data_IF_054702558416
#
_entry.id   IF_054702558416
#
_cell.length_a   1.000
_cell.length_b   1.000
_cell.length_c   1.000
_cell.angle_alpha   90.00
_cell.angle_beta   90.00
_cell.angle_gamma   90.00
#
_symmetry.space_group_name_H-M   'P 1'
#
loop_
_entity.id
_entity.type
_entity.pdbx_description
1 polymer ?
#
# COMPACT_ATOMS: atom_id res chain seq x y z
N UNK A 1 -42.55 3.29 -6.95
CA UNK A 1 -42.14 3.35 -8.32
C UNK A 1 -40.30 3.47 -7.57
N UNK A 2 -39.46 3.06 -7.86
CA UNK A 2 -37.74 2.88 -7.49
C UNK A 2 -37.20 3.71 -8.54
N UNK A 3 -36.34 4.89 -8.34
CA UNK A 3 -36.27 5.65 -9.40
C UNK A 3 -34.77 5.31 -10.45
N UNK A 4 -34.32 3.66 -10.38
CA UNK A 4 -33.05 3.38 -10.41
C UNK A 4 -33.53 2.06 -11.52
N UNK A 5 -34.71 2.09 -12.21
CA UNK A 5 -35.27 1.58 -13.02
C UNK A 5 -35.11 2.33 -14.08
N UNK A 6 -34.71 3.38 -14.46
CA UNK A 6 -34.62 3.99 -15.82
C UNK A 6 -32.60 4.45 -16.03
N UNK A 7 -31.89 3.67 -15.28
CA UNK A 7 -30.41 3.83 -15.43
C UNK A 7 -30.36 2.85 -16.39
N UNK A 8 -31.19 1.59 -16.28
CA UNK A 8 -31.11 -0.15 -17.08
C UNK A 8 -31.24 0.09 -18.74
N UNK A 9 -31.89 1.22 -19.34
CA UNK A 9 -32.45 1.63 -20.35
C UNK A 9 -31.19 2.24 -21.68
N UNK A 10 -30.11 2.48 -20.80
CA UNK A 10 -28.81 2.84 -21.88
C UNK A 10 -28.60 1.66 -22.19
N UNK A 11 -29.26 0.70 -23.49
CA UNK A 11 -28.88 0.18 -24.48
C UNK A 11 -27.76 0.27 -25.16
N UNK A 12 -27.11 -1.16 -24.88
CA UNK A 12 -26.16 -1.75 -26.05
C UNK A 12 -26.89 -1.62 -27.49
N UNK A 13 -26.73 -0.20 -27.90
CA UNK A 13 -27.40 -0.05 -29.25
C UNK A 13 -26.46 -0.84 -30.02
N UNK A 14 -26.27 -1.91 -30.61
CA UNK A 14 -25.32 -2.78 -31.87
C UNK A 14 -26.06 -2.34 -32.64
N UNK A 15 -25.89 -0.98 -33.35
CA UNK A 15 -26.47 -1.08 -34.82
C UNK A 15 -24.81 -1.41 -35.37
N UNK A 16 -25.63 -2.92 -35.70
CA UNK A 16 -24.79 -3.49 -36.67
C UNK A 16 -25.12 -2.29 -38.07
N UNK A 17 -23.80 -2.17 -38.66
CA UNK A 17 -23.39 -1.53 -40.20
C UNK A 17 -22.40 -0.49 -39.63
N UNK A 18 -21.51 -0.67 -38.97
CA UNK A 18 -19.99 -0.07 -38.91
C UNK A 18 -18.63 -1.09 -39.78
N UNK A 19 -18.61 -0.30 -40.65
CA UNK A 19 -17.04 -0.98 -42.01
C UNK A 19 -15.93 -1.35 -40.44
N UNK A 20 -14.48 -1.79 -41.69
CA UNK A 20 -13.64 -2.03 -40.84
C UNK A 20 -13.23 -0.76 -39.35
N UNK A 21 -13.14 0.20 -39.97
CA UNK A 21 -12.89 1.32 -39.44
C UNK A 21 -13.77 1.28 -38.04
N UNK A 22 -14.93 1.10 -37.64
CA UNK A 22 -15.74 1.25 -36.42
C UNK A 22 -15.17 0.15 -35.70
N UNK A 23 -15.13 -0.75 -36.66
CA UNK A 23 -15.03 -1.98 -35.79
C UNK A 23 -13.41 -2.19 -35.55
N UNK A 24 -12.19 -1.93 -36.26
CA UNK A 24 -10.62 -1.31 -35.48
C UNK A 24 -11.22 -0.21 -34.26
N UNK A 25 -11.98 0.90 -34.17
CA UNK A 25 -11.94 1.90 -33.18
C UNK A 25 -12.59 1.19 -31.76
N UNK A 26 -13.14 0.18 -32.09
CA UNK A 26 -14.00 -0.16 -30.98
C UNK A 26 -12.86 -1.09 -30.55
N UNK A 27 -12.26 -1.75 -31.23
CA UNK A 27 -11.30 -2.65 -30.36
C UNK A 27 -10.05 -1.83 -29.37
N UNK A 28 -9.58 -0.69 -30.47
CA UNK A 28 -8.57 0.23 -29.77
C UNK A 28 -9.21 0.93 -28.35
N UNK A 29 -10.90 0.73 -28.67
CA UNK A 29 -10.96 1.55 -27.30
C UNK A 29 -11.36 0.50 -25.78
N UNK A 30 -11.75 -0.94 -26.32
CA UNK A 30 -11.16 -1.99 -25.73
C UNK A 30 -10.04 -2.52 -25.27
N UNK A 31 -9.03 -2.05 -26.15
CA UNK A 31 -7.98 -2.87 -25.66
C UNK A 31 -6.93 -1.25 -24.86
N UNK A 32 -7.43 -0.38 -24.88
CA UNK A 32 -6.56 0.91 -23.80
C UNK A 32 -7.72 0.85 -22.45
N UNK A 33 -9.36 0.83 -22.62
CA UNK A 33 -9.73 0.48 -21.43
C UNK A 33 -9.09 -0.54 -20.58
N UNK A 34 -8.79 -1.65 -21.68
CA UNK A 34 -8.20 -2.81 -20.34
C UNK A 34 -6.64 -2.59 -19.92
N UNK A 35 -5.81 -1.77 -20.88
CA UNK A 35 -4.56 -1.95 -20.62
C UNK A 35 -4.29 -0.58 -18.83
N UNK A 36 -5.53 0.32 -19.43
CA UNK A 36 -5.79 1.17 -18.00
C UNK A 36 -6.17 0.17 -16.94
N UNK A 37 -6.98 -0.97 -16.80
CA UNK A 37 -7.54 -1.23 -15.86
C UNK A 37 -6.28 -2.06 -14.93
N UNK A 38 -5.13 -2.67 -16.21
CA UNK A 38 -4.38 -3.79 -15.68
C UNK A 38 -3.51 -2.97 -14.89
N UNK A 39 -3.16 -1.61 -15.37
CA UNK A 39 -1.89 -0.38 -15.08
C UNK A 39 -2.89 -0.42 -13.32
N UNK A 40 -4.23 0.07 -13.36
CA UNK A 40 -4.40 0.49 -12.22
C UNK A 40 -4.18 -0.80 -11.19
N UNK A 41 -4.96 -1.59 -11.42
CA UNK A 41 -4.66 -3.33 -10.91
C UNK A 41 -3.05 -3.23 -10.64
N UNK A 42 -2.34 -3.20 -10.91
CA UNK A 42 -1.04 -3.25 -10.51
C UNK A 42 0.00 -2.25 -9.92
N UNK A 43 -0.93 -1.09 -10.54
CA UNK A 43 -0.72 0.12 -9.26
C UNK A 43 -0.93 0.14 -7.88
N UNK A 44 -2.44 -0.73 -7.84
CA UNK A 44 -2.33 -0.59 -6.51
C UNK A 44 -1.91 -1.52 -5.61
N UNK A 45 -1.57 -3.01 -6.30
CA UNK A 45 -1.43 -4.13 -5.82
C UNK A 45 0.82 -3.61 -5.59
N UNK A 46 1.28 -3.04 -6.08
CA UNK A 46 2.31 -2.23 -5.39
C UNK A 46 2.53 -1.55 -4.13
N UNK A 47 1.40 -1.11 -4.17
CA UNK A 47 1.27 -0.14 -2.68
C UNK A 47 0.71 -1.40 -1.03
N UNK A 48 0.06 -2.40 -1.65
CA UNK A 48 -0.32 -3.33 -0.79
C UNK A 48 0.89 -4.77 -0.52
N UNK A 49 2.07 -4.69 -1.11
CA UNK A 49 3.34 -5.15 -0.18
C UNK A 49 3.06 -4.99 1.19
N UNK A 50 1.83 -5.11 1.56
CA UNK A 50 1.72 -4.98 3.30
C UNK A 50 3.55 -5.63 3.88
N UNK A 51 4.36 -4.38 3.93
CA UNK A 51 5.50 -4.64 4.62
C UNK A 51 4.92 -5.00 6.32
N UNK A 52 4.38 -6.13 6.39
CA UNK A 52 4.85 -6.76 7.97
C UNK A 52 5.35 -5.96 8.88
N UNK A 53 4.99 -5.39 9.98
CA UNK A 53 5.06 -4.91 11.28
C UNK A 53 6.24 -5.31 11.76
N UNK A 54 6.15 -7.02 11.51
CA UNK A 54 7.23 -8.18 12.23
C UNK A 54 8.79 -8.00 11.23
N UNK A 55 7.93 -8.06 10.24
CA UNK A 55 9.18 -8.07 9.01
C UNK A 55 10.33 -7.01 9.44
N UNK A 56 9.77 -6.28 9.50
CA UNK A 56 10.06 -4.20 9.98
C UNK A 56 10.82 -4.23 11.05
N UNK A 57 10.51 -4.78 11.95
CA UNK A 57 10.55 -5.06 13.62
C UNK A 57 12.27 -5.98 13.61
N UNK A 58 12.10 -6.85 12.61
CA UNK A 58 13.08 -8.00 12.48
C UNK A 58 14.08 -7.44 11.74
N UNK A 59 14.13 -6.41 11.37
CA UNK A 59 14.90 -5.58 10.13
C UNK A 59 14.97 -4.43 11.13
N UNK A 60 14.81 -4.08 11.92
CA UNK A 60 15.05 -2.88 12.82
C UNK A 60 16.68 -3.02 13.54
N UNK A 61 17.20 -1.90 14.03
CA UNK A 61 18.34 -1.36 14.86
C UNK A 61 18.30 -2.13 16.11
N UNK A 62 18.93 -3.00 17.09
CA UNK A 62 18.58 -3.27 17.93
C UNK A 62 18.49 -1.53 18.76
N UNK A 63 17.67 -1.67 19.75
CA UNK A 63 17.30 -0.41 20.81
C UNK A 63 18.84 0.00 21.21
N UNK A 64 19.69 -0.90 21.79
CA UNK A 64 20.50 -0.68 22.84
C UNK A 64 21.67 0.29 21.70
N UNK A 65 21.78 -0.51 20.40
CA UNK A 65 22.71 -0.17 19.73
C UNK A 65 22.50 1.35 19.09
N UNK A 66 21.01 1.42 18.94
CA UNK A 66 20.56 2.89 18.67
C UNK A 66 20.73 4.05 19.40
N UNK A 67 20.53 3.65 20.54
CA UNK A 67 21.14 5.32 21.77
C UNK A 67 22.61 5.21 21.54
N UNK A 68 23.45 4.17 21.57
CA UNK A 68 25.01 4.39 21.55
C UNK A 68 25.44 4.98 20.25
N UNK A 69 25.19 4.55 18.91
CA UNK A 69 25.28 4.87 17.38
C UNK A 69 26.12 6.58 17.25
N UNK A 70 25.13 7.59 17.85
CA UNK A 70 25.22 9.07 17.68
C UNK A 70 24.18 9.63 16.51
N UNK A 71 23.23 8.17 16.03
CA UNK A 71 22.56 8.64 14.89
C UNK A 71 20.81 9.18 15.90
N UNK A 72 19.95 9.87 15.10
CA UNK A 72 19.10 10.20 15.57
C UNK A 72 18.03 9.15 15.22
N UNK A 73 17.25 8.86 16.29
CA UNK A 73 16.71 7.37 16.38
C UNK A 73 15.10 7.69 16.36
N UNK A 74 14.77 7.30 15.54
CA UNK A 74 12.98 6.67 15.64
C UNK A 74 12.55 5.73 15.84
N UNK A 75 12.06 5.55 17.07
CA UNK A 75 11.32 4.49 18.09
C UNK A 75 9.57 4.54 17.26
N UNK A 76 9.61 3.35 16.93
CA UNK A 76 7.77 3.29 16.67
C UNK A 76 7.27 1.82 17.81
N UNK A 77 6.30 2.07 18.45
CA UNK A 77 6.20 1.15 19.18
C UNK A 77 4.53 0.85 18.35
N UNK A 78 4.47 -0.43 18.37
CA UNK A 78 3.33 -0.98 17.40
C UNK A 78 3.14 -2.37 17.67
N UNK A 79 1.97 -3.38 18.07
CA UNK A 79 1.27 -4.37 17.86
C UNK A 79 0.43 -5.15 16.78
N UNK A 80 0.39 -6.10 16.83
CA UNK A 80 0.32 -7.20 15.68
C UNK A 80 -1.50 -6.77 15.34
N UNK A 81 -1.82 -6.16 16.58
CA UNK A 81 -3.58 -6.30 16.77
C UNK A 81 -4.20 -4.82 16.31
N UNK A 82 -3.13 -3.84 16.26
CA UNK A 82 -3.01 -2.73 15.94
C UNK A 82 -3.04 -1.73 14.57
N UNK A 83 -4.26 -1.61 13.98
CA UNK A 83 -5.21 -1.53 12.84
C UNK A 83 -4.39 -0.11 12.27
N UNK A 84 -4.35 0.69 13.18
CA UNK A 84 -3.55 2.09 12.74
C UNK A 84 -2.11 1.88 12.52
N UNK A 85 -1.34 1.10 13.46
CA UNK A 85 0.30 0.78 13.01
C UNK A 85 0.03 -0.15 11.70
N UNK A 86 -0.78 -1.03 11.36
CA UNK A 86 -0.37 -1.70 10.25
C UNK A 86 -0.58 -1.08 8.90
N UNK A 87 -1.66 0.24 8.99
CA UNK A 87 -2.22 1.57 8.19
C UNK A 87 -0.66 2.30 7.72
N UNK A 88 -0.52 2.17 9.09
CA UNK A 88 1.27 3.35 8.52
C UNK A 88 2.35 2.54 8.29
N UNK A 89 1.86 1.14 8.15
CA UNK A 89 3.32 0.02 7.94
C UNK A 89 3.95 0.73 6.40
N UNK A 90 3.05 0.49 5.24
CA UNK A 90 3.37 1.23 4.18
C UNK A 90 4.56 2.35 3.88
N UNK A 91 3.76 3.48 5.05
CA UNK A 91 4.51 5.17 4.82
C UNK A 91 5.48 5.22 5.80
N UNK A 92 6.13 4.27 6.80
CA UNK A 92 7.40 3.84 7.44
C UNK A 92 8.15 3.05 6.68
N UNK A 93 7.70 2.07 5.90
CA UNK A 93 8.38 1.19 5.09
C UNK A 93 9.22 1.82 4.37
N UNK A 94 8.69 2.87 3.16
CA UNK A 94 8.73 4.22 2.26
C UNK A 94 9.73 5.13 3.00
N UNK A 95 9.64 5.51 4.12
CA UNK A 95 10.72 6.63 5.24
C UNK A 95 12.26 5.68 5.01
N UNK A 96 11.77 4.62 6.23
CA UNK A 96 13.05 3.45 6.63
C UNK A 96 13.56 3.54 4.92
N UNK A 97 13.42 3.04 4.09
CA UNK A 97 13.88 3.12 2.85
C UNK A 97 14.63 4.63 2.03
N UNK A 98 14.07 5.57 2.77
CA UNK A 98 14.63 7.12 2.10
C UNK A 98 15.73 7.49 2.82
N UNK A 99 16.02 7.20 4.37
CA UNK A 99 16.82 7.68 5.50
C UNK A 99 17.03 6.61 6.44
N UNK A 100 16.97 4.81 5.86
CA UNK A 100 18.08 4.35 6.66
C UNK A 100 19.82 4.81 7.00
N UNK A 101 20.13 5.53 6.01
CA UNK A 101 21.38 6.23 6.53
C UNK A 101 22.17 7.09 7.43
N UNK A 102 21.03 7.62 7.54
CA UNK A 102 21.20 9.02 8.32
C UNK A 102 20.61 9.15 9.70
N UNK A 103 19.23 7.70 9.65
CA UNK A 103 18.21 7.70 10.79
C UNK A 103 18.43 6.30 11.39
N UNK A 104 18.06 5.73 12.64
CA UNK A 104 17.74 4.71 13.12
C UNK A 104 16.53 4.30 13.22
N UNK A 105 16.26 3.14 12.56
CA UNK A 105 14.74 2.92 13.05
C UNK A 105 14.44 1.62 13.71
N UNK A 106 13.90 2.24 14.95
CA UNK A 106 13.91 1.41 16.15
C UNK A 106 12.05 0.87 16.45
N UNK A 107 11.64 -0.83 16.31
CA UNK A 107 10.74 -1.26 16.22
C UNK A 107 10.24 -1.75 17.36
N UNK A 108 9.03 -1.43 18.35
CA UNK A 108 9.14 -2.25 20.03
C UNK A 108 7.97 -2.59 20.37
N UNK A 109 7.52 -3.77 19.98
CA UNK A 109 6.27 -4.29 20.40
C UNK A 109 5.54 -4.32 21.65
N UNK A 110 4.69 -3.66 21.61
CA UNK A 110 4.20 -3.67 23.49
C UNK A 110 3.79 -4.37 23.68
N UNK A 111 4.05 -5.84 23.16
CA UNK A 111 3.29 -7.01 23.75
C UNK A 111 4.22 -7.96 24.32
N UNK A 112 5.52 -7.49 23.52
CA UNK A 112 7.01 -8.00 24.01
C UNK A 112 7.65 -7.06 25.31
N UNK A 113 7.20 -8.39 26.49
CA UNK A 113 7.85 -7.75 27.78
C UNK A 113 9.45 -7.53 27.95
N UNK A 114 10.18 -8.01 26.82
CA UNK A 114 11.85 -7.44 27.07
C UNK A 114 12.26 -5.93 26.45
N UNK A 115 11.37 -5.35 26.16
CA UNK A 115 11.65 -4.08 25.97
C UNK A 115 11.28 -2.59 27.41
N UNK A 116 10.12 -3.12 28.42
CA UNK A 116 9.86 -2.96 29.62
C UNK A 116 11.33 -2.39 29.71
N UNK A 117 12.25 -2.76 30.06
CA UNK A 117 13.56 -2.62 30.97
C UNK A 117 14.00 -0.79 30.14
N UNK A 118 14.09 -0.80 29.06
CA UNK A 118 14.28 0.28 28.60
C UNK A 118 13.57 1.55 28.07
N UNK A 119 12.35 1.35 28.40
CA UNK A 119 11.47 2.29 28.66
C UNK A 119 11.32 3.17 30.31
N UNK A 120 11.75 2.46 31.07
CA UNK A 120 11.86 2.78 32.48
C UNK A 120 12.77 3.54 32.96
#
# INVERSE_FOLDING_TARGET
MTPWALFYSMSVNSSESGGLAQRLRNFVVVAVAAILSVAVVLGLQTRTSSASLSDMADASVPFDQAITNGKPTLVEFYANWCTSCQAMAGDLQQLKNEYQQDINFVMLNVDNNKWLPEML
#
